data_IF_664316974181
#
_entry.id   IF_664316974181
#
_cell.length_a   1.000
_cell.length_b   1.000
_cell.length_c   1.000
_cell.angle_alpha   90.00
_cell.angle_beta   90.00
_cell.angle_gamma   90.00
#
_symmetry.space_group_name_H-M   'P 1'
#
loop_
_entity.id
_entity.type
_entity.pdbx_description
1 polymer ?
#
# COMPACT_ATOMS: atom_id res chain seq x y z
N UNK A 1 -42.99 -16.47 -12.73
CA UNK A 1 -41.95 -15.51 -13.55
C UNK A 1 -41.49 -14.67 -12.73
N UNK A 2 -41.01 -14.40 -11.92
CA UNK A 2 -40.37 -13.29 -11.31
C UNK A 2 -39.11 -12.84 -12.12
N UNK A 3 -38.72 -11.76 -13.15
CA UNK A 3 -37.99 -11.01 -13.98
C UNK A 3 -36.74 -10.95 -12.57
N UNK A 4 -35.88 -11.52 -13.57
CA UNK A 4 -34.54 -11.08 -12.28
C UNK A 4 -33.42 -10.39 -12.59
N UNK A 5 -34.27 -8.71 -12.03
CA UNK A 5 -33.23 -7.69 -12.85
C UNK A 5 -32.18 -7.53 -12.19
N UNK A 6 -30.88 -8.02 -13.24
CA UNK A 6 -29.34 -7.83 -12.57
C UNK A 6 -29.58 -6.61 -12.92
N UNK A 7 -29.39 -6.22 -11.28
CA UNK A 7 -28.76 -4.65 -11.24
C UNK A 7 -27.21 -4.92 -11.48
N UNK A 8 -26.70 -4.88 -12.94
CA UNK A 8 -25.49 -4.72 -13.59
C UNK A 8 -25.31 -2.97 -13.17
N UNK A 9 -25.11 -2.60 -11.44
CA UNK A 9 -24.93 -1.36 -11.66
C UNK A 9 -23.13 -0.89 -11.71
N UNK A 10 -23.43 0.21 -13.09
CA UNK A 10 -22.20 0.76 -13.17
C UNK A 10 -21.46 1.45 -12.21
N UNK A 11 -20.05 0.88 -11.78
CA UNK A 11 -19.58 0.93 -10.84
C UNK A 11 -18.42 1.88 -12.12
N UNK A 12 -18.92 3.23 -13.31
CA UNK A 12 -18.14 3.42 -14.33
C UNK A 12 -18.33 5.19 -13.64
N UNK A 13 -17.27 5.69 -12.31
CA UNK A 13 -17.56 6.39 -11.92
C UNK A 13 -16.24 7.54 -11.44
N UNK A 14 -15.40 6.55 -10.86
CA UNK A 14 -14.74 6.88 -9.71
C UNK A 14 -13.09 5.78 -10.20
N UNK A 15 -12.21 6.39 -11.07
CA UNK A 15 -10.95 5.67 -11.48
C UNK A 15 -10.59 5.66 -9.74
N UNK A 16 -10.37 4.42 -9.38
CA UNK A 16 -9.21 4.15 -8.13
C UNK A 16 -8.08 4.61 -8.45
N UNK A 17 -7.68 4.92 -7.61
CA UNK A 17 -6.21 5.89 -7.48
C UNK A 17 -5.61 4.39 -5.46
N UNK A 18 -4.90 4.28 -6.04
CA UNK A 18 -3.56 3.54 -5.49
C UNK A 18 -2.71 4.19 -4.52
N UNK A 19 -2.43 4.54 -3.63
CA UNK A 19 -1.24 5.09 -2.91
C UNK A 19 -0.25 3.61 -2.61
N UNK A 20 1.17 3.95 -2.17
CA UNK A 20 2.12 2.79 -1.67
C UNK A 20 1.03 2.24 -0.59
N UNK A 21 0.75 2.50 0.42
CA UNK A 21 0.16 2.26 1.86
C UNK A 21 -1.10 1.30 1.42
N UNK A 22 -1.55 1.94 0.73
CA UNK A 22 -2.66 0.92 -0.09
C UNK A 22 -2.16 -0.71 -0.58
N UNK A 23 -1.37 -0.76 -1.37
CA UNK A 23 -0.80 -1.64 -2.10
C UNK A 23 0.59 -2.36 -1.30
N UNK A 24 1.25 -1.86 -0.40
CA UNK A 24 2.21 -2.98 0.44
C UNK A 24 1.75 -3.40 1.52
N UNK A 25 2.07 -4.08 1.80
CA UNK A 25 2.06 -4.57 3.43
C UNK A 25 2.98 -3.72 4.17
N UNK A 26 2.50 -3.05 5.57
CA UNK A 26 3.34 -2.95 6.49
C UNK A 26 3.98 -3.75 7.27
N UNK A 27 4.56 -4.25 7.53
CA UNK A 27 4.98 -4.95 8.63
C UNK A 27 4.70 -4.27 9.99
N UNK A 28 4.72 -5.01 11.25
CA UNK A 28 4.30 -4.23 12.31
C UNK A 28 5.75 -4.41 13.01
N UNK A 29 6.16 -3.01 13.46
CA UNK A 29 7.42 -2.44 14.20
C UNK A 29 7.14 -2.30 15.56
N UNK A 30 7.50 -3.46 16.64
CA UNK A 30 7.40 -2.78 17.61
C UNK A 30 7.57 -1.66 18.44
N UNK A 31 7.08 -0.64 19.26
CA UNK A 31 7.57 0.23 20.06
C UNK A 31 9.10 -0.13 20.29
N UNK A 32 10.27 1.01 20.13
CA UNK A 32 11.21 1.19 21.01
C UNK A 32 11.51 2.16 21.75
N UNK A 33 11.31 1.70 23.14
CA UNK A 33 11.66 2.58 24.50
C UNK A 33 13.06 3.39 24.19
N UNK A 34 13.02 4.56 23.98
CA UNK A 34 14.02 5.35 24.40
C UNK A 34 14.34 5.89 25.80
N UNK A 35 14.93 5.38 26.58
CA UNK A 35 15.37 6.25 27.81
C UNK A 35 16.69 7.13 27.85
N UNK A 36 16.07 8.22 28.35
CA UNK A 36 17.61 9.19 28.60
C UNK A 36 18.11 9.15 29.96
N UNK A 37 19.40 8.44 29.36
CA UNK A 37 20.71 8.20 30.56
C UNK A 37 20.42 9.49 31.32
N UNK A 38 20.61 10.93 31.08
CA UNK A 38 21.41 12.00 31.67
C UNK A 38 20.46 13.19 31.23
N UNK A 39 20.53 14.15 31.90
CA UNK A 39 20.25 15.29 32.19
C UNK A 39 19.03 15.52 32.92
N UNK A 40 18.10 17.19 32.86
CA UNK A 40 16.94 17.27 32.95
C UNK A 40 15.41 15.95 32.64
N UNK A 41 16.10 15.38 31.52
CA UNK A 41 15.14 14.11 31.27
C UNK A 41 15.74 13.28 31.88
N UNK A 42 16.56 13.08 32.43
CA UNK A 42 17.08 11.34 33.43
C UNK A 42 15.53 10.36 34.05
N UNK A 43 15.51 9.36 32.94
CA UNK A 43 14.11 8.57 33.28
C UNK A 43 13.18 8.49 33.22
N UNK A 44 12.92 9.75 31.81
CA UNK A 44 11.94 9.83 30.98
C UNK A 44 12.08 8.97 30.36
N UNK A 45 11.19 8.07 29.78
CA UNK A 45 10.95 7.11 28.54
C UNK A 45 10.07 7.82 27.39
N UNK A 46 10.90 7.65 26.38
CA UNK A 46 10.07 7.70 25.18
C UNK A 46 10.09 6.98 23.98
N UNK A 47 8.55 6.77 24.26
CA UNK A 47 8.03 5.40 23.01
C UNK A 47 8.14 6.27 21.73
N UNK A 48 9.10 5.61 20.56
CA UNK A 48 9.57 5.78 19.26
C UNK A 48 9.36 4.60 18.31
N UNK A 49 8.39 5.22 17.57
CA UNK A 49 8.33 4.11 16.05
C UNK A 49 6.86 3.26 16.14
N UNK A 50 5.89 3.45 16.81
CA UNK A 50 4.96 2.15 17.20
C UNK A 50 3.81 2.17 15.91
N UNK A 51 3.98 1.34 14.91
CA UNK A 51 3.30 1.52 13.62
C UNK A 51 2.66 -0.14 13.51
N UNK A 52 1.38 -0.02 13.39
CA UNK A 52 0.25 -1.43 13.34
C UNK A 52 0.78 -1.83 11.74
N UNK A 53 0.51 -3.42 11.62
CA UNK A 53 0.50 -3.74 10.50
C UNK A 53 -0.48 -3.39 9.68
N UNK A 54 -0.19 -3.08 8.54
CA UNK A 54 -2.12 -3.29 7.41
C UNK A 54 -1.65 -3.84 6.18
N UNK A 55 -2.36 -4.89 6.04
CA UNK A 55 -2.24 -5.91 5.27
C UNK A 55 -2.82 -5.19 3.71
N UNK A 56 -1.63 -4.61 3.09
CA UNK A 56 -2.27 -4.25 1.65
C UNK A 56 -2.45 -4.75 0.44
N UNK A 57 -2.63 -4.55 -0.43
CA UNK A 57 -3.62 -5.62 -1.85
C UNK A 57 -2.38 -6.65 -2.13
N UNK A 58 -1.26 -6.12 -2.15
CA UNK A 58 0.02 -7.26 -2.57
C UNK A 58 0.19 -8.17 -2.03
N UNK A 59 0.40 -7.95 -0.60
CA UNK A 59 1.06 -8.31 0.99
C UNK A 59 2.37 -8.37 0.97
N UNK A 60 3.01 -7.33 -0.18
CA UNK A 60 4.68 -7.24 -0.09
C UNK A 60 4.61 -6.07 0.15
N UNK A 61 6.46 -5.68 0.82
CA UNK A 61 6.93 -5.06 1.19
C UNK A 61 6.70 -3.85 0.40
N UNK A 62 6.93 -2.49 1.41
CA UNK A 62 7.05 -1.14 0.21
C UNK A 62 8.29 -1.14 -0.31
N UNK A 63 9.55 -1.93 -0.05
CA UNK A 63 10.82 -1.76 -0.55
C UNK A 63 10.32 -2.68 -1.95
N UNK A 64 9.96 -3.91 -1.92
CA UNK A 64 9.47 -5.13 -2.57
C UNK A 64 9.27 -4.50 -3.86
N UNK A 65 7.90 -3.68 -3.72
CA UNK A 65 7.26 -2.79 -5.06
C UNK A 65 7.95 -2.04 -5.46
N UNK A 66 8.48 -1.05 -5.02
CA UNK A 66 9.84 -0.55 -6.02
C UNK A 66 10.82 -0.73 -6.23
N UNK A 67 11.34 -2.12 -6.17
CA UNK A 67 11.74 -2.96 -6.64
C UNK A 67 11.68 -3.49 -8.13
N UNK A 68 10.04 -3.88 -7.73
CA UNK A 68 8.91 -4.33 -9.13
C UNK A 68 8.98 -3.27 -10.17
N UNK A 69 8.73 -2.09 -9.35
CA UNK A 69 8.55 -0.55 -10.31
C UNK A 69 9.99 -0.38 -10.98
N UNK A 70 11.49 -0.80 -10.35
CA UNK A 70 12.38 -0.03 -11.07
C UNK A 70 12.57 -1.20 -11.95
N UNK A 71 12.46 -2.75 -11.94
CA UNK A 71 12.70 -3.72 -12.99
C UNK A 71 11.56 -3.69 -14.20
N UNK A 72 10.62 -2.59 -13.41
CA UNK A 72 9.58 -2.41 -14.62
C UNK A 72 8.81 -3.87 -14.30
N UNK A 73 8.81 -4.43 -13.48
CA UNK A 73 8.08 -5.84 -13.82
C UNK A 73 6.53 -5.26 -13.41
N UNK A 74 6.06 -4.04 -12.32
CA UNK A 74 4.91 -3.35 -11.94
C UNK A 74 4.84 -2.20 -12.64
N UNK A 75 3.56 -2.09 -12.63
CA UNK A 75 2.99 -0.51 -13.58
C UNK A 75 3.35 0.56 -12.93
N UNK A 76 3.79 1.42 -14.05
CA UNK A 76 4.36 2.64 -13.78
C UNK A 76 3.59 3.33 -12.78
N UNK A 77 4.56 4.05 -12.16
CA UNK A 77 3.99 4.87 -11.14
C UNK A 77 2.98 6.39 -11.69
N UNK A 78 2.30 6.81 -11.31
CA UNK A 78 1.56 8.54 -11.77
C UNK A 78 2.38 9.27 -10.69
N UNK A 79 2.74 10.54 -10.51
CA UNK A 79 3.04 11.41 -10.11
C UNK A 79 1.90 12.62 -9.81
N UNK A 80 1.45 12.34 -9.09
CA UNK A 80 0.31 13.77 -8.87
C UNK A 80 0.65 15.01 -8.58
N UNK A 81 1.66 15.03 -7.63
CA UNK A 81 2.28 16.09 -6.83
C UNK A 81 4.18 15.59 -6.38
N UNK A 82 4.96 16.74 -6.20
CA UNK A 82 6.06 16.74 -5.92
C UNK A 82 6.44 14.79 -5.09
N UNK A 83 5.69 15.06 -3.86
CA UNK A 83 5.71 14.16 -3.20
C UNK A 83 4.44 13.03 -3.42
N UNK A 84 4.03 12.94 -3.98
CA UNK A 84 2.68 12.10 -3.67
C UNK A 84 2.50 10.97 -5.38
N UNK A 85 2.47 9.54 -4.94
CA UNK A 85 2.58 9.35 -6.33
C UNK A 85 1.49 7.95 -6.05
N UNK A 86 0.83 7.92 -7.28
CA UNK A 86 -0.29 6.49 -7.00
C UNK A 86 -0.26 5.50 -8.32
N UNK A 87 -0.83 4.70 -8.14
CA UNK A 87 -1.35 3.66 -9.56
C UNK A 87 -2.72 3.78 -9.39
N UNK A 88 -2.81 3.79 -10.75
CA UNK A 88 -4.33 3.42 -11.40
C UNK A 88 -4.83 1.72 -11.26
N UNK A 89 -5.74 1.72 -10.42
CA UNK A 89 -6.63 0.18 -9.82
C UNK A 89 -6.87 -0.27 -11.21
N UNK A 90 -6.77 -0.02 -12.85
CA UNK A 90 -6.80 -1.29 -13.89
C UNK A 90 -5.63 -1.45 -13.60
N UNK A 91 -4.26 -0.97 -13.94
CA UNK A 91 -2.88 -0.96 -14.35
C UNK A 91 -2.77 -2.01 -13.09
N UNK A 92 -3.02 -1.94 -12.08
CA UNK A 92 -2.92 -2.90 -10.99
C UNK A 92 -3.63 -4.13 -11.18
N UNK A 93 -4.81 -4.36 -11.49
CA UNK A 93 -5.67 -5.13 -12.25
C UNK A 93 -5.16 -6.16 -13.36
N UNK A 94 -4.62 -5.63 -14.18
CA UNK A 94 -3.93 -5.90 -15.52
C UNK A 94 -2.56 -6.46 -15.39
N UNK A 95 -2.00 -6.20 -14.50
CA UNK A 95 -0.29 -6.81 -14.07
C UNK A 95 -0.83 -8.00 -13.08
N UNK A 96 -2.04 -7.97 -12.39
CA UNK A 96 -2.35 -9.38 -11.79
C UNK A 96 -2.55 -10.25 -12.72
N UNK A 97 -3.66 -10.06 -13.29
CA UNK A 97 -4.08 -11.09 -14.85
C UNK A 97 -2.69 -11.07 -15.25
N UNK A 98 -1.71 -10.53 -15.74
CA UNK A 98 -0.89 -11.33 -16.82
C UNK A 98 0.32 -11.75 -15.33
N UNK A 99 0.70 -12.19 -14.34
CA UNK A 99 0.93 -12.65 -13.90
C UNK A 99 0.50 -14.02 -13.13
N UNK A 100 -1.01 -14.20 -12.83
CA UNK A 100 -1.93 -15.03 -12.78
C UNK A 100 -1.79 -15.92 -14.31
N UNK A 101 -1.67 -15.79 -15.24
CA UNK A 101 -1.44 -16.50 -16.35
C UNK A 101 -0.29 -16.87 -17.00
N UNK A 102 0.82 -16.62 -15.90
CA UNK A 102 2.27 -16.71 -16.26
C UNK A 102 2.90 -18.20 -15.12
N UNK A 103 1.49 -19.13 -14.98
CA UNK A 103 1.64 -20.11 -14.11
C UNK A 103 1.28 -21.39 -14.51
#
# INVERSE_FOLDING_TARGET
MLEQKQSSENQQGTERYYRMKDLANIPERPARIHQYKSGINKGKTRVIGERRASKGLIGVSEKTLWEWVRKGEFPQPIKLSPTITVWRAKDIAEWMKSKESGN
#
